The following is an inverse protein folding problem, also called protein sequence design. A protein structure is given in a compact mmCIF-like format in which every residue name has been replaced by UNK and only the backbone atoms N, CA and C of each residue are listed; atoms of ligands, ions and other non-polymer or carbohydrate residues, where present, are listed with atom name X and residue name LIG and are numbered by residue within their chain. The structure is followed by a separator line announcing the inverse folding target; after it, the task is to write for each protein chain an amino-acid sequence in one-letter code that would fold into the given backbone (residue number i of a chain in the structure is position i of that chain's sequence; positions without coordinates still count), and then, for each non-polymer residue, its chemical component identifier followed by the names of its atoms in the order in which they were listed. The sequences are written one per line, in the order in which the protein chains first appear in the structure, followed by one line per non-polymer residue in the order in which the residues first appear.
data_IF_744130586225
#
_entry.id   IF_744130586225
#
_cell.length_a   1.000
_cell.length_b   1.000
_cell.length_c   1.000
_cell.angle_alpha   90.00
_cell.angle_beta   90.00
_cell.angle_gamma   90.00
#
_symmetry.space_group_name_H-M   'P 1'
#
loop_
_entity.id
_entity.type
_entity.pdbx_description
1 polymer ?
#
# COMPACT_ATOMS: atom_id res chain seq x y z
N UNK A 1 -27.51 -24.25 35.87
CA UNK A 1 -28.05 -23.03 35.24
C UNK A 1 -27.01 -22.38 34.20
N UNK A 2 -27.44 -22.58 32.76
CA UNK A 2 -27.02 -22.67 31.09
C UNK A 2 -26.32 -20.87 31.54
N UNK A 3 -25.08 -20.55 30.80
CA UNK A 3 -24.83 -19.47 30.48
C UNK A 3 -25.21 -18.58 29.04
N UNK A 4 -26.07 -17.37 28.90
CA UNK A 4 -26.00 -16.83 28.03
C UNK A 4 -24.82 -15.70 27.53
N UNK A 5 -24.49 -15.82 26.31
CA UNK A 5 -23.37 -14.86 25.32
C UNK A 5 -24.47 -13.96 24.92
N UNK A 6 -23.95 -12.62 25.45
CA UNK A 6 -24.73 -11.69 24.63
C UNK A 6 -23.67 -10.29 24.05
N UNK A 7 -24.06 -9.85 22.99
CA UNK A 7 -23.27 -9.56 21.64
C UNK A 7 -22.16 -7.71 21.82
N UNK A 8 -20.99 -7.81 21.37
CA UNK A 8 -20.55 -6.61 20.83
C UNK A 8 -20.62 -5.57 21.35
N UNK A 9 -19.56 -4.52 21.68
CA UNK A 9 -19.36 -3.21 21.78
C UNK A 9 -17.75 -3.43 20.97
N UNK A 10 -17.77 -2.77 19.98
CA UNK A 10 -16.35 -1.71 18.94
C UNK A 10 -16.12 -0.66 19.86
N UNK A 11 -15.54 -0.11 20.70
CA UNK A 11 -15.08 0.80 21.07
C UNK A 11 -14.06 1.29 19.86
N UNK A 12 -14.79 2.29 18.90
CA UNK A 12 -14.36 3.11 18.93
C UNK A 12 -13.50 4.40 19.19
N UNK A 13 -12.25 4.20 19.91
CA UNK A 13 -11.74 5.22 20.55
C UNK A 13 -11.01 6.25 19.19
N UNK A 14 -12.00 7.29 19.19
CA UNK A 14 -11.44 8.67 18.49
C UNK A 14 -10.97 9.45 19.49
N UNK A 15 -9.56 9.04 19.45
CA UNK A 15 -7.99 9.91 19.95
C UNK A 15 -6.89 9.81 18.92
N UNK A 16 -6.71 10.58 18.41
CA UNK A 16 -6.80 12.53 18.34
C UNK A 16 -6.87 13.18 17.41
N UNK A 17 -7.41 14.03 17.37
CA UNK A 17 -7.36 15.08 15.97
C UNK A 17 -5.70 15.50 16.14
N UNK A 18 -4.99 15.68 15.01
CA UNK A 18 -3.85 16.44 15.08
C UNK A 18 -4.32 17.99 14.90
N UNK A 19 -3.98 18.54 15.92
CA UNK A 19 -4.47 19.81 15.96
C UNK A 19 -2.98 20.55 15.31
N UNK A 20 -3.43 21.00 13.80
CA UNK A 20 -2.49 21.36 12.89
C UNK A 20 -3.35 22.39 12.01
N UNK A 21 -4.09 23.05 12.38
CA UNK A 21 -4.91 24.27 11.95
C UNK A 21 -4.44 25.23 11.98
N UNK A 22 -3.87 26.03 13.20
CA UNK A 22 -3.48 27.47 13.04
C UNK A 22 -2.09 27.53 12.31
N UNK A 23 -2.37 27.67 10.82
CA UNK A 23 -1.61 28.00 10.28
C UNK A 23 -2.76 29.16 9.30
N UNK A 24 -2.65 30.25 9.49
CA UNK A 24 -3.29 31.38 8.94
C UNK A 24 -3.43 30.68 7.49
N UNK A 25 -4.92 31.11 7.27
CA UNK A 25 -5.11 31.63 6.13
C UNK A 25 -4.40 32.54 4.78
N UNK A 26 -3.36 32.36 4.38
CA UNK A 26 -3.45 32.99 3.06
C UNK A 26 -4.11 32.31 1.89
N UNK A 27 -5.14 32.21 1.20
CA UNK A 27 -5.79 32.26 0.05
C UNK A 27 -4.76 32.47 -0.88
N UNK A 28 -4.74 31.41 -1.75
CA UNK A 28 -5.13 31.64 -3.08
C UNK A 28 -4.66 30.34 -3.97
N UNK A 29 -5.50 29.11 -4.61
CA UNK A 29 -4.91 28.45 -5.81
C UNK A 29 -3.84 26.92 -5.01
N UNK A 30 -4.65 26.29 -4.03
CA UNK A 30 -4.45 24.84 -4.05
C UNK A 30 -5.64 24.34 -3.99
N UNK A 31 -5.88 23.35 -5.39
CA UNK A 31 -6.95 22.65 -5.34
C UNK A 31 -7.07 21.39 -4.62
N UNK A 32 -7.88 21.12 -4.16
CA UNK A 32 -8.32 20.45 -2.98
C UNK A 32 -8.63 19.34 -3.76
N UNK A 33 -8.06 18.14 -4.19
CA UNK A 33 -8.88 17.11 -4.80
C UNK A 33 -9.19 16.43 -4.01
N UNK A 34 -10.66 15.91 -3.64
CA UNK A 34 -11.66 15.34 -2.85
C UNK A 34 -10.75 14.12 -3.16
N UNK A 35 -10.41 13.23 -1.66
CA UNK A 35 -9.67 12.02 -1.61
C UNK A 35 -11.25 10.94 -1.60
N UNK A 36 -12.05 11.16 -2.09
CA UNK A 36 -13.57 10.16 -2.42
C UNK A 36 -13.48 9.26 -4.14
N UNK A 37 -12.24 9.49 -4.21
CA UNK A 37 -11.77 8.52 -5.68
C UNK A 37 -11.57 7.26 -4.83
N UNK A 38 -12.64 6.19 -4.55
CA UNK A 38 -12.49 4.61 -4.36
C UNK A 38 -11.85 4.20 -5.76
N UNK A 39 -10.48 4.37 -5.53
CA UNK A 39 -9.61 3.53 -6.04
C UNK A 39 -9.86 2.16 -6.17
N UNK A 40 -10.54 1.23 -6.61
CA UNK A 40 -10.22 0.07 -6.29
C UNK A 40 -9.14 -0.46 -6.63
N UNK A 41 -8.27 -0.89 -4.87
CA UNK A 41 -6.94 -1.21 -4.81
C UNK A 41 -6.53 -2.45 -5.42
N UNK A 42 -6.24 -2.30 -6.36
CA UNK A 42 -5.65 -2.94 -7.65
C UNK A 42 -3.95 -2.68 -6.55
N UNK A 43 -3.70 -3.63 -5.95
CA UNK A 43 -2.14 -4.02 -5.44
C UNK A 43 -1.62 -3.52 -6.55
N UNK A 44 -0.28 -2.96 -6.74
CA UNK A 44 0.37 -1.89 -7.73
C UNK A 44 1.09 -2.89 -8.02
N UNK A 45 1.55 -2.93 -9.19
CA UNK A 45 1.82 -4.00 -10.10
C UNK A 45 3.88 -4.05 -8.94
N UNK A 46 3.77 -5.48 -8.78
CA UNK A 46 5.55 -5.46 -8.43
C UNK A 46 6.50 -4.36 -8.89
N UNK A 47 7.23 -3.64 -8.28
CA UNK A 47 8.48 -3.17 -8.91
C UNK A 47 9.50 -3.91 -9.65
N UNK A 48 10.12 -3.47 -10.33
CA UNK A 48 11.35 -4.47 -11.38
C UNK A 48 12.19 -4.32 -10.23
N UNK A 49 12.92 -5.37 -9.92
CA UNK A 49 14.06 -5.21 -8.95
C UNK A 49 15.28 -5.37 -10.06
N UNK A 50 15.09 -6.37 -11.13
CA UNK A 50 16.22 -7.04 -11.92
C UNK A 50 15.47 -6.67 -13.20
N UNK A 51 15.61 -5.81 -14.04
CA UNK A 51 15.28 -5.93 -16.10
C UNK A 51 15.82 -7.17 -16.31
N UNK A 52 15.26 -7.67 -17.39
CA UNK A 52 15.76 -8.54 -18.11
C UNK A 52 16.56 -7.79 -18.88
N UNK A 53 16.86 -6.58 -19.67
CA UNK A 53 18.14 -6.54 -20.24
C UNK A 53 19.36 -6.85 -19.53
N UNK A 54 19.01 -6.05 -18.26
CA UNK A 54 20.30 -6.48 -17.30
C UNK A 54 20.22 -7.78 -16.66
N UNK A 55 19.07 -8.79 -16.73
CA UNK A 55 19.07 -9.78 -16.40
C UNK A 55 19.37 -11.28 -17.19
N UNK A 56 19.82 -10.69 -18.49
CA UNK A 56 20.26 -11.76 -19.52
C UNK A 56 18.89 -12.37 -19.96
N UNK A 57 17.81 -11.92 -19.81
CA UNK A 57 16.46 -12.45 -20.18
C UNK A 57 15.70 -12.98 -18.87
N UNK A 58 16.24 -12.11 -17.53
CA UNK A 58 15.34 -12.81 -16.18
C UNK A 58 15.20 -11.79 -15.90
N UNK A 59 13.72 -11.19 -15.47
CA UNK A 59 13.13 -9.99 -15.03
C UNK A 59 12.69 -10.54 -13.60
N UNK A 60 13.31 -10.12 -12.68
CA UNK A 60 12.25 -10.12 -11.35
C UNK A 60 11.75 -8.79 -11.45
N UNK A 61 10.80 -8.63 -10.25
CA UNK A 61 9.88 -8.03 -9.94
C UNK A 61 9.60 -8.48 -8.13
N UNK A 62 10.05 -8.01 -6.81
CA UNK A 62 9.71 -8.00 -5.62
C UNK A 62 9.97 -6.39 -5.19
N UNK A 63 8.81 -7.11 -3.74
CA UNK A 63 8.80 -6.21 -2.64
C UNK A 63 8.91 -6.76 -1.21
N UNK A 64 9.32 -6.47 -0.40
CA UNK A 64 9.75 -6.50 0.97
C UNK A 64 8.34 -6.41 1.78
N UNK A 65 7.80 -6.98 2.40
CA UNK A 65 6.35 -7.17 3.35
C UNK A 65 6.78 -7.48 4.49
N UNK A 66 6.26 -6.51 5.58
CA UNK A 66 5.93 -6.73 6.40
C UNK A 66 4.89 -7.27 7.29
N UNK A 67 4.92 -8.94 8.00
CA UNK A 67 3.09 -9.36 8.68
C UNK A 67 3.61 -10.09 9.41
N UNK A 68 3.24 -9.85 11.19
CA UNK A 68 2.86 -10.75 11.79
C UNK A 68 4.56 -10.13 12.65
N UNK A 69 5.33 -9.44 12.97
CA UNK A 69 6.80 -9.51 12.92
C UNK A 69 7.67 -9.79 12.11
N UNK A 70 7.12 -10.57 11.11
CA UNK A 70 8.31 -11.53 10.10
C UNK A 70 8.01 -10.47 8.47
N UNK A 71 9.17 -10.44 7.84
CA UNK A 71 9.65 -10.04 6.55
C UNK A 71 9.77 -11.03 5.63
N UNK A 72 8.84 -10.58 4.96
CA UNK A 72 9.37 -11.40 3.77
C UNK A 72 9.41 -10.75 2.15
N UNK A 73 10.40 -11.61 1.82
CA UNK A 73 10.21 -11.83 0.22
C UNK A 73 9.28 -11.89 -0.58
N UNK A 74 8.47 -11.05 -1.65
CA UNK A 74 7.70 -11.45 -2.31
C UNK A 74 7.97 -11.05 -3.56
N UNK A 75 8.24 -12.45 -4.34
CA UNK A 75 8.79 -12.41 -5.61
C UNK A 75 8.18 -12.43 -6.42
N UNK A 76 8.30 -12.59 -7.64
CA UNK A 76 8.35 -12.95 -9.50
C UNK A 76 9.03 -13.17 -9.93
N UNK A 77 9.54 -14.54 -10.96
CA UNK A 77 10.50 -14.22 -12.32
C UNK A 77 9.81 -14.75 -13.28
N UNK A 78 10.22 -13.55 -14.16
CA UNK A 78 9.62 -14.43 -15.72
C UNK A 78 10.47 -14.37 -16.94
N UNK A 79 10.25 -15.04 -17.42
CA UNK A 79 11.83 -15.17 -18.37
C UNK A 79 11.63 -14.31 -19.84
N UNK A 80 12.22 -13.52 -20.18
CA UNK A 80 12.24 -12.62 -21.68
C UNK A 80 13.02 -13.27 -22.35
N UNK A 81 12.84 -13.15 -23.96
CA UNK A 81 13.70 -13.60 -24.87
C UNK A 81 14.23 -12.39 -25.14
N UNK A 82 15.62 -12.28 -24.82
CA UNK A 82 16.36 -11.13 -25.87
C UNK A 82 16.19 -10.68 -26.93
N UNK A 83 15.78 -10.00 -27.36
CA UNK A 83 15.81 -9.99 -29.44
C UNK A 83 16.99 -9.28 -29.15
N UNK A 84 17.55 -9.61 -29.87
CA UNK A 84 19.06 -9.25 -30.48
C UNK A 84 19.30 -7.96 -31.20
N UNK A 85 20.02 -7.07 -31.04
CA UNK A 85 19.84 -5.28 -31.21
C UNK A 85 20.98 -6.01 -32.54
#
# INVERSE_FOLDING_TARGET
MSASYSTATSCTVALALPDLLDLGMDNNNSAIVSADQLATLVDPPFPIVLSASSGQGLQINAQLVRRDRQVFYSMVFEKFLLMGS
#
